data_IF_563704401102
#
_entry.id   IF_563704401102
#
_cell.length_a   1.000
_cell.length_b   1.000
_cell.length_c   1.000
_cell.angle_alpha   90.00
_cell.angle_beta   90.00
_cell.angle_gamma   90.00
#
_symmetry.space_group_name_H-M   'P 1'
#
loop_
_entity.id
_entity.type
_entity.pdbx_description
1 polymer ?
#
# COMPACT_ATOMS: atom_id res chain seq x y z
N UNK A 1 1.82 29.42 -43.22
CA UNK A 1 3.19 29.17 -42.97
C UNK A 1 4.04 29.83 -41.72
N UNK A 2 4.31 28.90 -40.49
CA UNK A 2 4.63 29.31 -39.38
C UNK A 2 6.15 28.95 -39.22
N UNK A 3 6.55 29.88 -38.35
CA UNK A 3 8.30 29.54 -38.68
C UNK A 3 8.75 28.30 -37.12
N UNK A 4 9.51 27.37 -37.74
CA UNK A 4 10.19 26.32 -37.29
C UNK A 4 10.79 27.23 -36.52
N UNK A 5 10.52 26.53 -35.42
CA UNK A 5 11.42 26.87 -33.88
C UNK A 5 12.99 26.33 -34.19
N UNK A 6 13.98 27.04 -34.23
CA UNK A 6 15.34 26.48 -34.53
C UNK A 6 15.87 25.69 -32.88
N UNK A 7 16.10 23.94 -33.18
CA UNK A 7 16.63 23.56 -32.36
C UNK A 7 18.61 24.31 -31.68
N UNK A 8 18.38 24.87 -30.39
CA UNK A 8 19.27 24.94 -29.31
C UNK A 8 20.02 23.91 -29.26
N UNK A 9 20.82 23.91 -30.49
CA UNK A 9 22.15 22.84 -30.03
C UNK A 9 23.39 23.19 -29.15
N UNK A 10 23.41 22.77 -27.72
CA UNK A 10 24.07 23.06 -26.97
C UNK A 10 25.79 22.05 -27.51
N UNK A 11 26.40 23.07 -27.76
CA UNK A 11 27.47 22.32 -28.38
C UNK A 11 28.70 22.37 -27.33
N UNK A 12 28.70 21.23 -26.66
CA UNK A 12 30.10 20.90 -25.77
C UNK A 12 29.78 19.58 -24.95
N UNK A 13 28.70 18.82 -25.29
CA UNK A 13 28.48 17.15 -24.48
C UNK A 13 28.97 16.23 -25.83
N UNK A 14 29.87 15.90 -26.04
CA UNK A 14 29.97 14.63 -26.68
C UNK A 14 29.07 13.52 -26.21
N UNK A 15 28.81 12.31 -26.50
CA UNK A 15 27.92 11.33 -26.68
C UNK A 15 28.62 10.81 -25.33
N UNK A 16 27.66 11.40 -24.31
CA UNK A 16 27.85 10.38 -23.01
C UNK A 16 28.18 8.65 -23.51
N UNK A 17 29.11 7.66 -23.55
CA UNK A 17 29.41 6.07 -24.26
C UNK A 17 27.92 5.57 -23.17
N UNK A 18 27.24 4.86 -23.95
CA UNK A 18 26.31 3.95 -22.99
C UNK A 18 27.14 2.66 -22.02
N UNK A 19 28.25 3.79 -21.23
CA UNK A 19 28.16 2.75 -19.71
C UNK A 19 26.87 1.98 -19.54
N UNK A 20 27.62 0.82 -19.51
CA UNK A 20 26.78 -0.26 -19.02
C UNK A 20 25.87 -0.10 -17.65
N UNK A 21 25.31 0.95 -17.70
CA UNK A 21 24.33 0.98 -16.84
C UNK A 21 23.45 -0.11 -15.78
N UNK A 22 23.28 -1.56 -16.35
CA UNK A 22 22.70 -2.48 -16.11
C UNK A 22 23.68 -3.32 -14.89
N UNK A 23 23.73 -2.86 -13.53
CA UNK A 23 24.25 -3.93 -12.84
C UNK A 23 24.15 -5.26 -13.17
N UNK A 24 24.48 -5.88 -12.69
CA UNK A 24 24.10 -7.36 -12.98
C UNK A 24 22.56 -7.88 -12.82
N UNK A 25 22.05 -7.87 -13.34
CA UNK A 25 20.21 -8.10 -12.73
C UNK A 25 20.44 -9.28 -11.36
N UNK A 26 19.58 -8.10 -10.49
CA UNK A 26 19.84 -8.92 -8.91
C UNK A 26 18.77 -9.73 -9.26
N UNK A 27 19.39 -11.37 -9.39
CA UNK A 27 19.03 -12.63 -9.20
C UNK A 27 18.51 -13.09 -8.08
N UNK A 28 17.43 -12.40 -7.86
CA UNK A 28 16.80 -13.11 -6.25
C UNK A 28 16.55 -14.15 -6.46
N UNK A 29 17.07 -15.09 -5.78
CA UNK A 29 17.48 -16.55 -5.29
C UNK A 29 15.90 -16.78 -5.06
N UNK A 30 15.46 -17.54 -5.87
CA UNK A 30 13.94 -17.64 -5.71
C UNK A 30 13.71 -19.16 -5.15
N UNK A 31 15.37 -19.84 -4.22
CA UNK A 31 14.96 -21.15 -3.58
C UNK A 31 15.23 -20.45 -2.33
N UNK A 32 14.98 -19.60 -1.98
CA UNK A 32 14.93 -18.92 -0.59
C UNK A 32 13.66 -18.57 0.60
N UNK A 33 12.29 -18.86 -0.62
CA UNK A 33 11.06 -18.83 -0.30
C UNK A 33 10.44 -19.96 0.38
N UNK A 34 10.93 -20.07 1.49
CA UNK A 34 10.11 -20.59 2.08
C UNK A 34 9.47 -19.95 3.39
N UNK A 35 9.10 -18.28 2.71
CA UNK A 35 8.10 -17.69 3.83
C UNK A 35 7.09 -17.28 3.09
N UNK A 36 5.77 -17.48 3.72
CA UNK A 36 4.51 -17.16 3.49
C UNK A 36 4.16 -15.57 3.89
N UNK A 37 4.18 -14.68 3.14
CA UNK A 37 4.04 -13.08 3.69
C UNK A 37 2.59 -12.91 4.18
N UNK A 38 1.92 -12.62 5.42
CA UNK A 38 1.00 -12.72 5.82
C UNK A 38 0.49 -10.99 5.47
N UNK A 39 -0.11 -10.94 4.65
CA UNK A 39 -1.13 -9.67 4.13
C UNK A 39 -2.25 -9.37 4.71
N UNK A 40 -2.83 -7.95 4.99
CA UNK A 40 -4.16 -7.55 5.74
C UNK A 40 -4.29 -6.54 4.08
N UNK A 41 -5.54 -6.84 3.69
CA UNK A 41 -6.01 -5.92 2.57
C UNK A 41 -7.03 -5.27 3.74
N UNK A 42 -6.55 -3.91 4.10
CA UNK A 42 -7.35 -2.80 4.68
C UNK A 42 -8.58 -1.90 3.69
N UNK A 43 -9.51 -2.22 3.55
CA UNK A 43 -10.99 -1.03 3.11
C UNK A 43 -9.96 0.05 3.31
N UNK A 44 -10.01 1.04 2.50
CA UNK A 44 -10.03 2.26 3.05
C UNK A 44 -11.29 3.62 3.09
N UNK A 45 -12.33 2.81 3.18
CA UNK A 45 -13.93 3.65 3.51
C UNK A 45 -14.76 2.95 3.93
N UNK A 46 -15.65 2.83 5.27
CA UNK A 46 -16.96 2.38 5.59
C UNK A 46 -18.11 3.27 4.78
N UNK A 47 -17.74 3.65 3.90
CA UNK A 47 -18.86 4.64 3.35
C UNK A 47 -19.87 2.94 2.67
N UNK A 48 -21.47 3.63 2.95
CA UNK A 48 -22.51 2.82 2.52
C UNK A 48 -22.43 2.68 0.76
N UNK A 49 -22.35 1.37 0.82
CA UNK A 49 -22.69 1.35 -0.94
C UNK A 49 -21.60 1.95 -1.68
N UNK A 50 -20.11 2.24 -1.47
CA UNK A 50 -18.80 2.22 -1.83
C UNK A 50 -18.15 1.39 -2.78
N UNK A 51 -18.09 1.52 -4.07
CA UNK A 51 -17.60 0.73 -4.74
C UNK A 51 -16.09 -0.30 -4.39
N UNK A 52 -15.78 0.25 -3.13
CA UNK A 52 -14.64 -0.17 -2.12
C UNK A 52 -14.44 -1.65 -2.28
N UNK A 53 -15.94 -2.55 -1.60
CA UNK A 53 -15.80 -4.32 -1.44
C UNK A 53 -16.13 -4.62 -2.52
N UNK A 54 -16.19 -4.20 -3.72
CA UNK A 54 -16.02 -4.87 -5.35
C UNK A 54 -14.65 -4.84 -5.95
N UNK A 55 -13.57 -3.46 -5.37
CA UNK A 55 -12.14 -3.38 -5.35
C UNK A 55 -11.14 -4.45 -4.18
N UNK A 56 -12.05 -4.77 -3.62
CA UNK A 56 -11.38 -5.26 -2.28
C UNK A 56 -11.42 -6.87 -2.75
N UNK A 57 -12.93 -7.31 -3.41
CA UNK A 57 -12.57 -8.88 -3.59
C UNK A 57 -11.85 -8.66 -4.59
N UNK A 58 -11.70 -8.33 -5.71
CA UNK A 58 -10.45 -8.20 -7.11
C UNK A 58 -9.39 -8.25 -6.55
N UNK A 59 -8.88 -7.51 -5.31
CA UNK A 59 -7.44 -7.43 -4.77
C UNK A 59 -7.34 -8.81 -4.22
N UNK A 60 -8.40 -9.36 -2.99
CA UNK A 60 -8.23 -10.66 -2.79
C UNK A 60 -8.00 -12.20 -3.23
N UNK A 61 -8.77 -11.64 -4.81
CA UNK A 61 -8.98 -12.76 -5.79
C UNK A 61 -7.16 -12.81 -6.30
N UNK A 62 -6.77 -11.43 -6.59
CA UNK A 62 -5.71 -11.51 -7.08
C UNK A 62 -4.60 -12.03 -6.20
N UNK A 63 -4.83 -12.17 -4.91
CA UNK A 63 -3.79 -12.40 -3.81
C UNK A 63 -3.73 -14.07 -3.94
N UNK A 64 -4.98 -14.62 -3.99
CA UNK A 64 -5.49 -15.74 -3.52
C UNK A 64 -4.98 -16.94 -4.45
N UNK A 65 -4.85 -16.73 -5.48
CA UNK A 65 -3.84 -17.54 -6.95
C UNK A 65 -2.11 -17.82 -6.79
N UNK A 66 -1.78 -17.21 -5.26
CA UNK A 66 -0.39 -17.04 -4.85
C UNK A 66 -0.39 -18.08 -3.97
N UNK A 67 0.95 -18.26 -4.18
CA UNK A 67 1.23 -19.55 -3.34
C UNK A 67 2.52 -19.11 -1.97
N UNK A 68 2.81 -17.62 -2.29
CA UNK A 68 3.44 -16.99 -1.46
C UNK A 68 2.91 -16.01 -0.41
N UNK A 69 1.75 -15.94 -0.57
CA UNK A 69 1.23 -14.54 0.14
C UNK A 69 -0.02 -15.58 0.99
N UNK A 70 0.02 -15.32 2.21
CA UNK A 70 -1.69 -15.31 2.75
C UNK A 70 -2.33 -13.84 3.44
N UNK A 71 -3.12 -13.60 2.41
CA UNK A 71 -4.28 -12.51 2.14
C UNK A 71 -5.56 -12.72 3.37
N UNK A 72 -6.06 -11.62 4.02
CA UNK A 72 -7.35 -11.65 4.90
C UNK A 72 -7.35 -10.47 5.32
N UNK A 73 -8.50 -9.93 4.44
CA UNK A 73 -9.80 -8.76 4.80
C UNK A 73 -9.69 -8.36 5.89
N UNK A 74 -9.16 -7.21 6.28
CA UNK A 74 -9.14 -6.75 7.64
C UNK A 74 -10.08 -5.18 7.83
N UNK A 75 -11.28 -5.11 8.25
CA UNK A 75 -12.07 -3.84 8.30
C UNK A 75 -11.61 -3.15 9.31
N UNK A 76 -11.13 -2.01 9.31
CA UNK A 76 -11.33 -0.87 10.76
C UNK A 76 -12.81 -0.85 11.38
N UNK A 77 -13.79 -0.73 10.22
CA UNK A 77 -15.16 -1.04 11.03
C UNK A 77 -15.68 -1.42 11.97
N UNK A 78 -14.87 -3.12 11.83
CA UNK A 78 -15.54 -4.19 12.29
C UNK A 78 -15.20 -4.21 14.30
N UNK A 79 -14.11 -3.47 14.35
CA UNK A 79 -13.28 -3.06 15.32
C UNK A 79 -14.23 -1.49 16.57
N UNK A 80 -15.37 -1.44 15.77
CA UNK A 80 -16.28 0.13 16.78
C UNK A 80 -15.49 1.01 17.42
N UNK A 81 -14.33 1.13 16.41
CA UNK A 81 -13.82 2.51 16.63
C UNK A 81 -14.21 4.09 16.46
N UNK A 82 -14.34 4.58 17.48
CA UNK A 82 -14.69 6.46 17.27
C UNK A 82 -14.07 6.96 16.70
N UNK A 83 -14.15 8.20 16.91
CA UNK A 83 -13.36 9.34 17.05
C UNK A 83 -11.95 9.00 18.24
N UNK A 84 -11.17 9.15 17.69
CA UNK A 84 -9.87 9.19 18.20
C UNK A 84 -10.20 9.47 19.71
N UNK A 85 -10.40 8.49 20.70
CA UNK A 85 -10.68 8.03 22.13
C UNK A 85 -9.30 8.45 23.24
N UNK A 86 -8.25 7.88 22.72
CA UNK A 86 -7.14 7.30 23.42
C UNK A 86 -6.74 8.81 23.95
N UNK A 87 -6.16 8.88 25.45
CA UNK A 87 -5.61 10.22 26.36
C UNK A 87 -4.12 9.85 25.33
N UNK A 88 -3.80 8.94 25.33
CA UNK A 88 -2.50 9.15 25.11
C UNK A 88 -1.61 8.64 23.76
N UNK A 89 -1.01 9.57 22.95
CA UNK A 89 -0.41 9.07 21.57
C UNK A 89 -0.27 7.77 21.07
N UNK A 90 -0.94 7.55 20.08
CA UNK A 90 -0.52 5.62 19.62
C UNK A 90 1.40 5.44 19.89
N UNK A 91 2.04 6.52 19.75
CA UNK A 91 3.61 6.17 19.43
C UNK A 91 3.89 5.65 20.85
N UNK A 92 3.40 5.64 22.04
CA UNK A 92 3.24 5.21 23.69
C UNK A 92 3.05 3.71 23.77
N UNK A 93 2.40 3.29 22.89
CA UNK A 93 1.86 1.92 22.96
C UNK A 93 1.16 1.74 24.30
N UNK A 94 0.49 2.44 25.01
CA UNK A 94 -0.24 2.65 26.02
C UNK A 94 -1.85 2.55 25.71
N UNK A 95 -2.41 1.94 25.13
CA UNK A 95 -3.74 1.60 24.55
C UNK A 95 -4.89 1.39 25.92
N UNK A 96 -5.63 2.20 26.30
CA UNK A 96 -6.41 2.14 27.57
C UNK A 96 -7.84 1.69 27.03
N UNK A 97 -8.16 1.61 25.65
CA UNK A 97 -9.47 1.41 25.82
C UNK A 97 -9.38 -0.15 24.53
N UNK A 98 -10.59 -0.99 24.75
CA UNK A 98 -10.99 -2.08 24.76
C UNK A 98 -10.65 -2.21 23.08
N UNK A 99 -11.36 -1.24 21.92
CA UNK A 99 -10.97 -1.59 20.71
C UNK A 99 -9.92 -1.23 20.18
N UNK A 100 -9.28 -0.42 20.71
CA UNK A 100 -7.81 0.40 20.13
C UNK A 100 -7.03 -1.23 20.69
N UNK A 101 -7.28 -1.77 21.54
CA UNK A 101 -6.22 -2.98 21.44
C UNK A 101 -6.84 -4.30 20.79
N UNK A 102 -7.85 -4.28 20.40
CA UNK A 102 -8.12 -5.30 19.48
C UNK A 102 -7.99 -5.17 18.27
N UNK A 103 -7.78 -3.60 17.64
CA UNK A 103 -7.34 -3.15 16.27
C UNK A 103 -5.72 -3.33 16.12
N UNK A 104 -4.83 -3.18 17.10
CA UNK A 104 -3.36 -3.29 16.95
C UNK A 104 -3.41 -4.29 17.47
N UNK A 105 -3.78 -5.46 18.19
CA UNK A 105 -3.28 -6.67 18.30
C UNK A 105 -3.36 -7.70 17.04
N UNK A 106 -4.84 -6.95 16.17
CA UNK A 106 -5.22 -7.41 14.75
C UNK A 106 -4.46 -7.36 13.72
N UNK A 107 -3.76 -5.92 13.51
CA UNK A 107 -2.39 -5.46 12.77
C UNK A 107 -1.22 -6.25 12.97
N UNK A 108 -0.92 -6.48 14.39
CA UNK A 108 0.55 -7.03 14.50
C UNK A 108 0.32 -8.57 13.96
N UNK A 109 -0.43 -9.22 13.61
CA UNK A 109 -0.67 -10.33 12.91
C UNK A 109 -0.16 -10.61 11.76
N UNK A 110 -0.12 -9.52 11.40
CA UNK A 110 0.81 -9.21 9.51
C UNK A 110 1.98 -8.53 9.39
N UNK A 111 2.57 -9.03 8.36
CA UNK A 111 4.18 -8.54 7.83
C UNK A 111 3.66 -7.54 6.49
N UNK A 112 2.51 -7.57 6.12
CA UNK A 112 2.12 -6.98 5.14
C UNK A 112 1.03 -5.96 4.90
N UNK A 113 0.68 -4.90 4.34
CA UNK A 113 -0.62 -4.22 4.42
C UNK A 113 -0.99 -3.94 2.45
N UNK A 114 -1.85 -4.28 2.13
CA UNK A 114 -2.63 -3.67 0.76
C UNK A 114 -3.50 -2.26 1.48
N UNK A 115 -3.57 -1.30 1.06
CA UNK A 115 -4.48 -0.17 1.31
C UNK A 115 -5.67 -0.50 -0.09
N UNK A 116 -6.71 -0.11 0.21
CA UNK A 116 -7.43 -0.80 -1.03
C UNK A 116 -8.47 1.16 -0.99
N UNK A 117 -8.10 2.47 -1.05
CA UNK A 117 -8.40 3.73 -1.01
C UNK A 117 -8.88 4.57 -1.81
N UNK A 118 -10.16 4.75 -1.59
CA UNK A 118 -11.23 5.96 -2.53
C UNK A 118 -10.11 7.28 -2.31
N UNK A 119 -10.85 8.20 -3.43
CA UNK A 119 -10.15 9.68 -3.30
C UNK A 119 -11.43 10.57 -2.79
N UNK A 120 -11.48 10.52 -1.81
CA UNK A 120 -12.60 11.59 -1.10
C UNK A 120 -12.13 13.53 -0.81
N UNK A 121 -12.34 14.05 -1.70
CA UNK A 121 -11.73 15.59 -1.45
C UNK A 121 -10.16 15.63 -1.60
N UNK A 122 -9.66 15.30 -2.53
CA UNK A 122 -7.77 14.83 -2.44
C UNK A 122 -7.44 13.94 -1.81
N UNK A 123 -8.07 13.40 -0.52
CA UNK A 123 -6.87 12.88 0.32
C UNK A 123 -8.11 11.10 0.62
N UNK A 124 -7.35 10.64 1.41
CA UNK A 124 -7.98 9.44 1.67
C UNK A 124 -9.45 10.00 2.73
N UNK A 125 -10.14 8.16 2.67
CA UNK A 125 -11.31 9.00 3.64
C UNK A 125 -10.77 9.34 5.19
N UNK A 126 -12.01 9.96 5.57
CA UNK A 126 -11.68 10.43 7.22
C UNK A 126 -11.69 9.18 8.18
N UNK A 127 -12.53 8.15 8.01
CA UNK A 127 -12.46 6.80 8.53
C UNK A 127 -11.29 6.43 8.74
N UNK A 128 -10.53 6.31 7.26
CA UNK A 128 -9.19 5.24 6.93
C UNK A 128 -8.34 6.40 8.15
N UNK A 129 -8.37 7.47 8.29
CA UNK A 129 -7.02 8.27 8.71
C UNK A 129 -7.15 8.05 9.86
N UNK A 130 -8.20 8.20 10.89
CA UNK A 130 -9.25 7.78 12.07
C UNK A 130 -8.31 6.74 12.34
N UNK A 131 -8.58 5.08 11.90
CA UNK A 131 -8.41 4.00 12.11
C UNK A 131 -7.24 3.90 12.18
N UNK A 132 -5.95 4.97 11.40
CA UNK A 132 -4.84 5.14 11.20
C UNK A 132 -3.86 5.34 12.96
N UNK A 133 -4.95 6.67 13.17
CA UNK A 133 -4.43 7.57 14.14
C UNK A 133 -4.71 6.65 15.86
N UNK A 134 -5.32 5.66 15.71
CA UNK A 134 -5.71 4.57 16.96
C UNK A 134 -4.06 3.95 17.53
N UNK A 135 -3.42 3.86 16.36
CA UNK A 135 -2.31 2.82 16.62
C UNK A 135 -0.33 2.96 15.87
N UNK A 136 0.18 2.89 16.34
CA UNK A 136 1.56 3.38 15.50
C UNK A 136 2.50 2.43 15.56
N UNK A 137 3.06 1.49 16.88
CA UNK A 137 4.12 0.38 16.38
C UNK A 137 3.60 -0.55 15.85
N UNK A 138 2.58 -0.95 15.44
CA UNK A 138 1.84 -2.20 14.76
C UNK A 138 2.12 -2.00 13.14
N UNK A 139 2.64 -1.07 12.85
CA UNK A 139 3.15 -0.95 11.38
C UNK A 139 4.68 -0.91 11.57
N UNK A 140 5.38 -0.66 12.27
CA UNK A 140 6.72 -0.19 11.90
C UNK A 140 7.53 -1.30 11.52
N UNK A 141 8.17 -1.21 10.50
CA UNK A 141 9.14 -1.64 10.25
C UNK A 141 8.78 -3.10 8.87
N UNK A 142 7.02 -2.82 8.87
CA UNK A 142 6.56 -3.62 7.79
C UNK A 142 6.54 -2.92 6.09
N UNK A 143 5.84 -3.77 5.48
CA UNK A 143 5.94 -2.88 3.95
C UNK A 143 4.36 -2.64 3.28
N UNK A 144 3.93 -1.57 2.45
CA UNK A 144 2.44 -1.54 2.26
C UNK A 144 2.60 -1.37 0.74
N UNK A 145 1.60 -2.06 0.32
CA UNK A 145 1.21 -1.31 -1.09
C UNK A 145 -0.42 -0.73 -1.01
N UNK A 146 -0.42 0.02 -2.18
CA UNK A 146 -1.52 0.74 -2.24
C UNK A 146 -1.74 0.34 -3.54
N UNK A 147 -3.62 0.41 -3.65
CA UNK A 147 -4.53 0.50 -4.33
C UNK A 147 -5.69 1.39 -4.68
N UNK A 148 -5.73 2.43 -5.28
CA UNK A 148 -5.97 3.36 -5.36
C UNK A 148 -7.04 3.87 -6.44
N UNK A 149 -8.47 4.28 -6.16
CA UNK A 149 -9.69 4.56 -7.49
C UNK A 149 -10.32 5.60 -7.47
N UNK A 150 -10.59 6.21 -7.95
CA UNK A 150 -11.38 7.56 -8.49
C UNK A 150 -11.74 7.97 -9.73
N UNK A 151 -12.43 9.65 -10.04
CA UNK A 151 -12.60 10.13 -11.03
C UNK A 151 -11.11 10.12 -11.27
N UNK A 152 -9.99 10.87 -10.93
CA UNK A 152 -8.55 10.88 -11.40
C UNK A 152 -7.83 9.71 -11.10
N UNK A 153 -8.47 8.59 -10.69
CA UNK A 153 -7.53 7.12 -10.43
C UNK A 153 -7.27 7.24 -8.63
N UNK A 154 -7.35 8.22 -8.00
CA UNK A 154 -7.23 8.01 -6.68
C UNK A 154 -5.95 8.16 -6.40
N UNK A 155 -5.10 9.18 -7.22
CA UNK A 155 -3.77 9.09 -6.92
C UNK A 155 -3.55 10.71 -6.18
N UNK A 156 -4.19 11.62 -5.66
CA UNK A 156 -4.35 12.27 -4.62
C UNK A 156 -4.13 11.15 -2.90
N UNK A 157 -5.28 10.61 -3.00
CA UNK A 157 -5.28 9.89 -2.19
C UNK A 157 -4.09 9.04 -1.47
N UNK A 158 -3.14 8.32 -2.77
CA UNK A 158 -2.17 7.58 -2.76
C UNK A 158 -1.09 7.76 -2.06
N UNK A 159 -0.85 9.49 -2.54
CA UNK A 159 0.00 9.89 -2.68
C UNK A 159 0.48 10.61 -1.21
N UNK A 160 -0.74 10.94 -0.14
CA UNK A 160 -1.27 11.38 1.05
C UNK A 160 -0.96 10.21 1.91
N UNK A 161 -1.50 9.35 1.74
CA UNK A 161 -1.39 7.65 2.76
C UNK A 161 0.12 7.52 2.50
N UNK A 162 0.85 7.56 1.36
CA UNK A 162 2.60 7.41 1.71
C UNK A 162 3.17 7.98 3.02
N UNK A 163 2.86 9.68 2.33
CA UNK A 163 3.36 10.76 3.72
C UNK A 163 2.46 10.29 5.21
N UNK A 164 1.47 9.45 5.22
CA UNK A 164 1.12 9.09 6.41
C UNK A 164 2.06 7.54 6.60
N UNK A 165 1.76 6.70 5.94
CA UNK A 165 2.76 5.64 6.61
C UNK A 165 4.31 5.93 6.37
N UNK A 166 4.89 6.57 5.72
CA UNK A 166 5.97 7.28 6.50
C UNK A 166 6.36 7.61 7.68
N UNK A 167 5.13 8.00 8.18
CA UNK A 167 5.40 8.47 9.68
C UNK A 167 5.71 6.95 10.60
N UNK A 168 4.99 5.60 10.46
CA UNK A 168 5.01 4.74 10.71
C UNK A 168 6.16 3.47 10.63
N UNK A 169 7.14 4.33 10.00
CA UNK A 169 8.11 3.57 9.39
C UNK A 169 7.81 2.49 8.49
N UNK A 170 6.57 2.05 7.82
CA UNK A 170 6.53 1.74 6.59
C UNK A 170 6.71 1.84 5.07
N UNK A 171 7.57 0.57 4.66
CA UNK A 171 7.92 0.70 3.24
C UNK A 171 6.86 0.72 2.53
N UNK A 172 7.04 1.80 1.42
CA UNK A 172 5.93 1.73 0.45
C UNK A 172 6.29 1.48 -0.89
N UNK A 173 6.04 0.07 -1.42
CA UNK A 173 6.50 0.20 -2.72
C UNK A 173 6.03 0.80 -3.59
N UNK A 174 7.32 1.11 -4.67
CA UNK A 174 6.84 1.58 -5.70
C UNK A 174 5.45 1.82 -6.33
N UNK A 175 5.21 1.17 -6.94
CA UNK A 175 4.36 0.42 -8.30
C UNK A 175 2.44 0.52 -6.94
N UNK A 176 1.76 1.07 -7.78
CA UNK A 176 0.61 0.95 -7.19
C UNK A 176 -0.76 0.65 -8.38
N UNK A 177 -1.51 -0.48 -7.87
CA UNK A 177 -2.77 -0.23 -9.17
C UNK A 177 -3.99 0.96 -9.28
N UNK A 178 -3.76 1.59 -10.01
CA UNK A 178 -4.84 2.86 -9.83
C UNK A 178 -5.80 2.66 -11.40
N UNK A 179 -7.23 3.24 -10.48
CA UNK A 179 -8.69 2.70 -10.82
C UNK A 179 -8.84 3.76 -11.28
N UNK A 180 -9.63 3.88 -12.32
CA UNK A 180 -10.31 5.33 -12.51
C UNK A 180 -11.93 5.04 -12.53
N UNK A 181 -12.94 5.26 -11.95
CA UNK A 181 -14.10 4.95 -12.20
C UNK A 181 -14.76 4.98 -13.61
N UNK A 182 -14.23 5.93 -14.73
CA UNK A 182 -14.55 5.97 -15.73
C UNK A 182 -14.45 4.82 -16.84
N UNK A 183 -13.17 4.16 -16.52
CA UNK A 183 -12.97 3.06 -17.41
C UNK A 183 -12.92 1.56 -17.22
N UNK A 184 -12.94 1.63 -15.49
CA UNK A 184 -12.57 0.32 -14.44
C UNK A 184 -13.95 -0.21 -13.89
N UNK A 185 -15.00 0.81 -14.56
CA UNK A 185 -16.36 0.39 -13.63
C UNK A 185 -17.04 0.37 -15.03
N UNK A 186 -18.45 -0.49 -15.26
CA UNK A 186 -19.48 -0.87 -16.41
C UNK A 186 -20.49 -1.37 -15.26
N UNK A 187 -21.61 -0.18 -15.53
CA UNK A 187 -22.63 0.07 -15.00
C UNK A 187 -22.70 -0.40 -13.40
N UNK A 188 -21.77 -0.21 -12.91
CA UNK A 188 -21.56 0.03 -11.61
C UNK A 188 -21.02 -1.28 -10.79
N UNK A 189 -20.34 -2.18 -11.86
CA UNK A 189 -19.32 -3.52 -11.74
C UNK A 189 -17.97 -2.99 -11.75
N UNK A 190 -17.46 -3.24 -10.72
CA UNK A 190 -15.53 -3.24 -11.06
C UNK A 190 -15.32 -4.57 -12.22
N UNK A 191 -14.61 -3.48 -13.22
CA UNK A 191 -14.06 -4.35 -14.39
C UNK A 191 -12.79 -4.05 -14.80
N UNK A 192 -11.40 -3.77 -14.23
CA UNK A 192 -10.67 -3.42 -14.41
C UNK A 192 -10.07 -3.78 -15.69
N UNK A 193 -9.54 -2.72 -16.63
CA UNK A 193 -8.73 -2.75 -17.63
C UNK A 193 -7.33 -3.88 -17.63
N UNK A 194 -6.97 -4.64 -18.51
CA UNK A 194 -5.99 -5.36 -17.88
C UNK A 194 -4.48 -4.29 -17.98
N UNK A 195 -4.83 -2.90 -18.47
CA UNK A 195 -3.73 -1.86 -18.23
C UNK A 195 -3.43 -1.24 -16.79
N UNK A 196 -4.82 -1.18 -16.47
CA UNK A 196 -4.87 -0.51 -15.12
C UNK A 196 -4.39 -1.44 -14.14
N UNK A 197 -4.61 -2.69 -14.49
CA UNK A 197 -4.40 -4.50 -13.67
C UNK A 197 -3.17 -4.40 -13.61
N UNK A 198 -2.50 -4.30 -14.60
CA UNK A 198 -1.00 -4.97 -14.57
C UNK A 198 0.15 -4.46 -13.80
N UNK A 199 0.19 -2.88 -13.51
CA UNK A 199 1.32 -2.63 -12.05
C UNK A 199 0.68 -3.54 -10.81
N UNK A 200 -0.60 -4.33 -10.78
CA UNK A 200 -0.11 -4.52 -9.49
C UNK A 200 0.25 -5.86 -9.22
N UNK A 201 0.49 -6.68 -10.40
CA UNK A 201 1.71 -8.24 -10.31
C UNK A 201 2.79 -7.19 -9.41
N UNK A 202 3.43 -6.44 -10.29
CA UNK A 202 5.03 -6.09 -9.95
C UNK A 202 4.58 -5.32 -8.26
N UNK A 203 3.83 -4.92 -8.57
CA UNK A 203 3.48 -4.00 -6.49
C UNK A 203 3.63 -5.19 -5.48
N UNK A 204 3.00 -6.65 -5.89
CA UNK A 204 3.05 -7.40 -4.84
C UNK A 204 4.42 -8.34 -5.08
N UNK A 205 4.66 -8.11 -5.90
CA UNK A 205 6.24 -8.74 -6.04
C UNK A 205 7.44 -8.31 -5.18
N UNK A 206 7.41 -6.47 -5.08
CA UNK A 206 8.00 -5.58 -4.36
C UNK A 206 7.52 -6.06 -2.81
N UNK A 207 6.62 -6.68 -2.71
CA UNK A 207 5.79 -6.66 -1.30
C UNK A 207 6.13 -7.69 -0.58
N UNK A 208 6.18 -8.84 -1.63
CA UNK A 208 7.09 -10.08 -0.78
C UNK A 208 8.27 -9.66 -0.65
N UNK A 209 8.85 -9.25 -1.70
CA UNK A 209 10.65 -9.18 -1.21
C UNK A 209 11.07 -8.05 -0.52
N UNK A 210 10.37 -7.08 -0.30
CA UNK A 210 10.52 -6.26 1.06
C UNK A 210 10.25 -6.83 2.23
N UNK A 211 9.08 -7.50 2.26
CA UNK A 211 8.26 -7.88 3.36
C UNK A 211 9.11 -9.14 3.91
N UNK A 212 9.69 -9.72 3.53
CA UNK A 212 10.54 -10.95 3.27
C UNK A 212 11.86 -10.47 4.15
N UNK A 213 12.52 -8.92 3.70
CA UNK A 213 13.70 -8.20 4.20
C UNK A 213 13.50 -7.75 5.07
N UNK A 214 11.88 -7.02 5.70
CA UNK A 214 11.89 -6.16 6.81
C UNK A 214 11.98 -7.38 7.95
N UNK A 215 11.44 -8.33 7.49
CA UNK A 215 10.84 -9.06 8.50
C UNK A 215 12.15 -9.88 9.63
N UNK A 216 13.46 -9.68 9.14
CA UNK A 216 14.57 -9.86 9.73
C UNK A 216 14.73 -8.70 10.88
N UNK A 217 14.79 -7.37 10.25
CA UNK A 217 14.96 -5.80 11.04
C UNK A 217 14.05 -6.04 12.23
N UNK A 218 12.57 -6.78 11.91
CA UNK A 218 11.46 -6.80 13.30
C UNK A 218 12.22 -7.65 14.05
N UNK A 219 12.44 -9.04 13.77
CA UNK A 219 13.40 -9.84 14.73
C UNK A 219 14.48 -9.38 15.08
N UNK A 220 15.37 -8.78 15.15
CA UNK A 220 16.36 -7.86 15.66
C UNK A 220 16.01 -7.02 16.17
N UNK A 221 15.05 -6.10 16.28
CA UNK A 221 14.41 -5.12 16.93
C UNK A 221 13.92 -5.53 18.35
N UNK A 222 13.07 -6.76 18.16
CA UNK A 222 12.12 -7.49 19.04
C UNK A 222 13.80 -8.03 20.01
N UNK A 223 15.12 -8.30 19.64
CA UNK A 223 15.98 -9.03 20.37
C UNK A 223 16.52 -8.05 21.27
N UNK A 224 16.67 -7.00 20.59
CA UNK A 224 17.26 -5.98 21.50
C UNK A 224 16.62 -5.25 22.91
N UNK A 225 15.30 -5.38 22.76
CA UNK A 225 14.52 -4.46 23.46
C UNK A 225 14.15 -5.62 24.31
N UNK A 226 14.58 -6.66 25.02
CA UNK A 226 14.68 -7.53 26.33
C UNK A 226 16.29 -7.21 26.86
#
# INVERSE_FOLDING_TARGET
MLPVVGAVVISGVGPVPAADVAGPPLTIDRQRRTFMLKVAIIPGTNRPQALNPQVVAWVKDQLDVRDDVSAEVVHFADFDLPLLDEVIPAGAQMYANAHTKAWAAKLDEFDAFIFVTPEYNHSISGSLKNALDFVAAEFNHKVAGIVNYGADKGVRAAEHLRHILANYKVAVVRDQASFSIFTDVTDGTFTPTEVSAAPFTSMVDDLVAWGGALKGVREDAASVAV
#
